data_IF_156980572151
#
_entry.id   IF_156980572151
#
_cell.length_a   1.000
_cell.length_b   1.000
_cell.length_c   1.000
_cell.angle_alpha   90.00
_cell.angle_beta   90.00
_cell.angle_gamma   90.00
#
_symmetry.space_group_name_H-M   'P 1'
#
loop_
_entity.id
_entity.type
_entity.pdbx_description
1 polymer ?
#
# COMPACT_ATOMS: atom_id res chain seq x y z
N UNK A 1 -41.09 -20.78 -7.85
CA UNK A 1 -40.14 -20.82 -8.27
C UNK A 1 -39.58 -20.72 -10.23
N UNK A 2 -39.20 -19.67 -10.08
CA UNK A 2 -39.21 -18.53 -11.30
C UNK A 2 -37.94 -17.94 -11.76
N UNK A 3 -36.98 -17.95 -10.15
CA UNK A 3 -35.79 -17.74 -10.36
C UNK A 3 -34.43 -18.15 -11.36
N UNK A 4 -35.04 -19.46 -12.13
CA UNK A 4 -33.65 -20.42 -12.69
C UNK A 4 -34.23 -20.12 -14.53
N UNK A 5 -35.32 -19.28 -14.72
CA UNK A 5 -35.37 -19.00 -16.09
C UNK A 5 -34.77 -18.24 -16.86
N UNK A 6 -34.16 -17.20 -16.16
CA UNK A 6 -33.18 -16.20 -16.88
C UNK A 6 -31.37 -16.98 -17.32
N UNK A 7 -31.60 -18.35 -16.42
CA UNK A 7 -30.31 -18.54 -17.16
C UNK A 7 -29.65 -19.42 -18.12
N UNK A 8 -31.21 -19.13 -19.40
CA UNK A 8 -31.51 -20.10 -20.37
C UNK A 8 -30.72 -18.73 -21.56
N UNK A 9 -30.71 -17.39 -21.25
CA UNK A 9 -30.38 -16.73 -22.04
C UNK A 9 -28.40 -16.53 -21.77
N UNK A 10 -27.68 -17.23 -21.49
CA UNK A 10 -26.66 -17.24 -21.92
C UNK A 10 -26.28 -16.48 -22.12
N UNK A 11 -25.35 -15.43 -21.37
CA UNK A 11 -24.63 -14.34 -21.76
C UNK A 11 -23.26 -14.74 -20.47
N UNK A 12 -22.31 -15.94 -21.06
CA UNK A 12 -21.11 -15.91 -20.41
C UNK A 12 -20.76 -14.50 -19.99
N UNK A 13 -20.45 -14.15 -18.70
CA UNK A 13 -19.57 -12.87 -18.37
C UNK A 13 -18.56 -12.88 -19.07
N UNK A 14 -18.01 -11.41 -19.39
CA UNK A 14 -16.93 -11.29 -20.41
C UNK A 14 -15.93 -11.76 -19.45
N UNK A 15 -14.74 -11.70 -20.54
CA UNK A 15 -13.14 -12.25 -19.85
C UNK A 15 -12.68 -11.25 -19.07
N UNK A 16 -11.69 -11.23 -18.04
CA UNK A 16 -11.18 -10.20 -17.88
C UNK A 16 -9.73 -10.29 -18.68
N UNK A 17 -9.88 -8.46 -18.70
CA UNK A 17 -8.86 -8.01 -19.73
C UNK A 17 -7.59 -7.10 -18.64
N UNK A 18 -6.72 -6.90 -19.13
CA UNK A 18 -5.90 -5.37 -18.67
C UNK A 18 -7.09 -3.93 -19.00
N UNK A 19 -7.54 -4.63 -20.24
CA UNK A 19 -8.33 -2.99 -20.64
C UNK A 19 -9.40 -3.12 -19.45
N UNK A 20 -10.10 -3.91 -19.02
CA UNK A 20 -11.36 -4.18 -18.36
C UNK A 20 -10.74 -3.32 -16.70
N UNK A 21 -9.44 -4.34 -16.78
CA UNK A 21 -9.53 -4.05 -15.01
C UNK A 21 -8.59 -2.31 -14.92
N UNK A 22 -8.20 -1.60 -16.10
CA UNK A 22 -7.71 -0.69 -16.26
C UNK A 22 -9.16 0.42 -16.54
N UNK A 23 -10.35 0.55 -17.06
CA UNK A 23 -11.83 0.80 -16.49
C UNK A 23 -11.98 0.82 -14.97
N UNK A 24 -12.09 -0.85 -14.47
CA UNK A 24 -12.19 -0.71 -13.09
C UNK A 24 -11.45 0.19 -12.17
N UNK A 25 -10.22 0.13 -12.23
CA UNK A 25 -9.18 0.82 -11.49
C UNK A 25 -10.06 2.65 -11.67
N UNK A 26 -10.52 3.03 -12.92
CA UNK A 26 -11.02 4.76 -13.25
C UNK A 26 -12.13 4.76 -12.53
N UNK A 27 -13.28 3.91 -12.71
CA UNK A 27 -14.33 4.06 -11.91
C UNK A 27 -13.97 4.30 -10.65
N UNK A 28 -12.71 3.02 -9.97
CA UNK A 28 -12.57 3.68 -8.48
C UNK A 28 -11.86 4.68 -8.08
N UNK A 29 -11.78 5.36 -8.99
CA UNK A 29 -11.09 7.04 -8.85
C UNK A 29 -9.77 7.18 -8.98
N UNK A 30 -8.87 5.98 -10.13
CA UNK A 30 -7.54 6.07 -10.32
C UNK A 30 -7.08 6.27 -10.95
N UNK A 31 -6.18 7.91 -11.27
CA UNK A 31 -5.94 7.95 -13.05
C UNK A 31 -4.84 7.01 -13.11
N UNK A 32 -5.08 6.33 -14.66
CA UNK A 32 -4.36 4.95 -14.61
C UNK A 32 -3.15 6.23 -15.75
N UNK A 33 -1.86 5.68 -16.07
CA UNK A 33 -0.98 5.73 -17.37
C UNK A 33 -1.59 4.92 -18.43
N UNK A 34 -0.99 5.06 -19.32
CA UNK A 34 -1.21 4.36 -20.79
C UNK A 34 -0.66 2.76 -20.78
N UNK A 35 -1.50 1.86 -21.05
CA UNK A 35 -1.21 0.46 -21.05
C UNK A 35 0.29 0.55 -22.04
N UNK A 36 0.93 -0.28 -21.01
CA UNK A 36 2.58 -1.33 -21.30
C UNK A 36 2.05 -2.47 -22.15
N UNK A 37 1.47 -2.90 -21.25
CA UNK A 37 1.66 -4.84 -21.58
C UNK A 37 0.20 -5.03 -21.73
N UNK A 38 -0.74 -6.39 -22.83
CA UNK A 38 -1.89 -6.66 -23.17
C UNK A 38 -2.13 -7.84 -21.73
N UNK A 39 -1.18 -7.87 -20.89
CA UNK A 39 -1.34 -9.31 -19.89
C UNK A 39 -0.91 -8.93 -18.15
N UNK A 40 0.12 -7.77 -18.61
CA UNK A 40 0.28 -6.63 -17.25
C UNK A 40 -0.02 -5.50 -16.98
N UNK A 41 -0.68 -5.35 -15.84
CA UNK A 41 -1.04 -3.66 -15.67
C UNK A 41 0.01 -3.37 -14.08
N UNK A 42 0.98 -2.55 -14.64
CA UNK A 42 2.01 -1.96 -12.97
C UNK A 42 1.64 -0.85 -12.65
N UNK A 43 1.31 -0.09 -11.23
CA UNK A 43 0.95 1.14 -10.60
C UNK A 43 1.37 1.18 -9.67
N UNK A 44 1.33 2.45 -9.25
CA UNK A 44 1.72 2.34 -7.65
C UNK A 44 0.82 2.86 -6.87
N UNK A 45 0.36 2.42 -5.91
CA UNK A 45 -0.93 2.57 -4.83
C UNK A 45 -0.59 2.54 -3.28
N UNK A 46 -0.92 3.67 -2.69
CA UNK A 46 -0.42 4.01 -1.49
C UNK A 46 1.23 4.19 -1.17
N UNK A 47 1.91 4.15 -2.10
CA UNK A 47 3.33 4.08 -1.88
C UNK A 47 3.74 2.46 -2.24
N UNK A 48 2.85 1.44 -2.50
CA UNK A 48 2.73 0.05 -3.17
C UNK A 48 3.13 -0.35 -4.43
N UNK A 49 3.97 -0.80 -4.73
CA UNK A 49 4.57 -1.18 -5.99
C UNK A 49 3.65 -2.54 -6.64
N UNK A 50 2.30 -1.93 -7.43
CA UNK A 50 1.54 -2.75 -7.52
C UNK A 50 1.72 -3.74 -8.92
N UNK A 51 1.53 -5.13 -9.04
CA UNK A 51 1.00 -5.54 -10.77
C UNK A 51 -0.48 -6.56 -10.41
N UNK A 52 -0.92 -6.20 -11.52
CA UNK A 52 -2.02 -7.13 -11.70
C UNK A 52 -2.05 -7.88 -13.30
N UNK A 53 -2.27 -8.96 -12.72
CA UNK A 53 -1.67 -10.00 -13.97
C UNK A 53 -2.61 -11.23 -14.18
N UNK A 54 -3.25 -10.78 -15.55
CA UNK A 54 -4.00 -12.06 -16.12
C UNK A 54 -3.50 -12.34 -17.23
N UNK A 55 -2.18 -12.85 -16.74
CA UNK A 55 -1.26 -13.93 -18.20
C UNK A 55 -1.82 -15.02 -17.90
N UNK A 56 -2.42 -15.58 -16.70
CA UNK A 56 -2.83 -16.89 -16.38
C UNK A 56 -4.48 -16.53 -16.64
N UNK A 57 -5.33 -17.05 -17.30
CA UNK A 57 -6.45 -16.92 -17.62
C UNK A 57 -7.79 -17.32 -16.72
N UNK A 58 -7.24 -18.12 -15.70
CA UNK A 58 -7.45 -18.47 -14.63
C UNK A 58 -7.86 -17.52 -13.30
N UNK A 59 -6.76 -16.89 -13.32
CA UNK A 59 -6.35 -16.07 -12.26
C UNK A 59 -6.28 -14.68 -12.51
N UNK A 60 -6.85 -13.51 -12.10
CA UNK A 60 -6.58 -12.46 -11.95
C UNK A 60 -5.30 -12.41 -10.58
N UNK A 61 -3.36 -12.15 -10.92
CA UNK A 61 -3.12 -12.00 -9.51
C UNK A 61 -3.15 -10.74 -8.95
N UNK A 62 -3.18 -10.14 -8.16
CA UNK A 62 -2.71 -8.73 -7.43
C UNK A 62 -1.64 -8.85 -6.39
N UNK A 63 0.11 -8.54 -7.11
CA UNK A 63 0.57 -8.25 -5.58
C UNK A 63 1.31 -7.19 -6.26
N UNK A 64 1.54 -6.56 -4.40
CA UNK A 64 1.52 -5.70 -4.00
C UNK A 64 2.88 -5.84 -3.18
N UNK A 65 4.52 -5.37 -3.84
CA UNK A 65 5.53 -5.16 -3.34
C UNK A 65 5.58 -4.16 -1.99
N UNK A 66 6.88 -4.22 -1.41
CA UNK A 66 7.00 -3.31 -0.12
C UNK A 66 7.92 -2.66 -0.66
N UNK A 67 7.74 -1.06 -0.27
CA UNK A 67 8.52 -0.09 -0.99
C UNK A 67 10.15 -0.24 -1.26
N UNK A 68 10.36 -0.69 0.27
CA UNK A 68 11.88 -0.75 0.84
C UNK A 68 12.36 -2.78 0.71
N UNK A 69 13.18 -2.85 0.23
CA UNK A 69 13.68 -4.09 0.86
C UNK A 69 14.23 -4.11 2.09
N UNK A 70 14.31 -5.54 2.78
CA UNK A 70 14.61 -5.66 4.29
C UNK A 70 15.93 -6.49 4.18
N UNK A 71 16.93 -6.27 5.19
CA UNK A 71 18.58 -6.93 5.00
C UNK A 71 17.86 -8.09 4.94
N UNK A 72 18.41 -9.32 4.59
CA UNK A 72 18.70 -11.01 4.91
C UNK A 72 18.46 -11.09 6.18
N UNK A 73 18.95 -10.99 7.33
CA UNK A 73 19.21 -11.43 8.23
C UNK A 73 17.58 -10.98 9.01
N UNK A 74 16.64 -10.55 8.60
CA UNK A 74 15.89 -10.04 9.04
C UNK A 74 14.53 -10.89 8.20
N UNK A 75 15.10 -11.88 7.35
CA UNK A 75 14.12 -12.94 6.92
C UNK A 75 13.28 -13.99 7.87
N UNK A 76 14.07 -14.58 8.95
CA UNK A 76 13.24 -14.98 10.25
C UNK A 76 12.37 -14.53 10.69
N UNK A 77 12.23 -13.48 11.11
CA UNK A 77 11.38 -12.37 11.86
C UNK A 77 10.11 -11.87 10.56
N UNK A 78 10.59 -11.96 9.67
CA UNK A 78 9.46 -12.04 8.02
C UNK A 78 8.55 -13.04 8.10
N UNK A 79 9.51 -14.01 7.69
CA UNK A 79 8.60 -15.32 8.03
C UNK A 79 7.69 -15.24 9.63
N UNK A 80 8.24 -15.19 10.31
CA UNK A 80 7.04 -15.35 11.60
C UNK A 80 5.77 -14.44 11.28
N UNK A 81 6.25 -13.29 11.45
CA UNK A 81 5.39 -12.33 10.59
C UNK A 81 4.39 -12.51 9.89
N UNK A 82 4.91 -13.42 8.62
CA UNK A 82 4.00 -13.61 7.43
C UNK A 82 2.84 -14.70 7.50
N UNK A 83 3.64 -15.64 8.93
CA UNK A 83 2.79 -17.14 9.12
C UNK A 83 1.73 -16.26 10.39
N UNK A 84 2.16 -15.26 11.10
CA UNK A 84 0.77 -14.94 12.27
C UNK A 84 0.02 -14.29 11.23
N UNK A 85 0.25 -13.35 9.86
CA UNK A 85 -0.94 -12.97 9.09
C UNK A 85 -1.78 -14.00 8.40
N UNK A 86 -0.71 -14.62 7.80
CA UNK A 86 -1.88 -15.45 6.66
C UNK A 86 -2.38 -16.83 7.88
N UNK A 87 -2.34 -16.71 8.75
CA UNK A 87 -3.10 -17.62 9.69
C UNK A 87 -4.49 -16.70 10.47
N UNK A 88 -4.17 -15.21 10.61
CA UNK A 88 -5.03 -14.37 11.55
C UNK A 88 -6.08 -13.76 9.77
N UNK A 89 -5.56 -13.98 8.63
CA UNK A 89 -6.30 -13.36 8.01
C UNK A 89 -6.75 -14.13 6.23
N UNK A 90 -8.01 -13.46 6.32
CA UNK A 90 -8.41 -14.43 4.72
C UNK A 90 -7.77 -14.62 3.17
N UNK A 91 -7.60 -12.97 3.19
CA UNK A 91 -7.29 -12.75 2.17
C UNK A 91 -5.91 -11.55 2.14
N UNK A 92 -5.11 -11.75 0.98
CA UNK A 92 -3.95 -11.33 1.01
C UNK A 92 -2.74 -12.08 1.95
N UNK A 93 -2.18 -13.10 1.09
CA UNK A 93 -0.71 -13.86 1.61
C UNK A 93 0.44 -12.84 1.56
N UNK A 94 1.34 -12.61 2.48
CA UNK A 94 2.19 -12.48 2.70
C UNK A 94 3.06 -13.43 2.77
N UNK A 95 4.25 -12.87 1.92
CA UNK A 95 5.49 -13.24 0.99
C UNK A 95 6.60 -13.05 1.04
N UNK A 96 7.44 -13.40 1.94
CA UNK A 96 9.05 -13.00 2.42
C UNK A 96 9.37 -13.61 1.36
N UNK A 97 10.44 -12.99 0.08
CA UNK A 97 11.23 -13.64 -0.93
C UNK A 97 12.74 -13.11 -0.78
N UNK A 98 13.72 -13.93 -0.67
CA UNK A 98 15.20 -13.48 -0.56
C UNK A 98 15.37 -13.40 -2.21
N UNK A 99 15.92 -12.41 -2.58
CA UNK A 99 16.63 -11.73 -3.33
C UNK A 99 17.50 -12.32 -4.68
N UNK A 100 18.10 -12.39 -5.80
CA UNK A 100 18.98 -13.48 -6.55
C UNK A 100 19.94 -13.26 -5.43
N UNK A 101 20.53 -12.04 -5.52
CA UNK A 101 22.16 -11.98 -4.75
C UNK A 101 22.03 -12.20 -3.43
N UNK A 102 20.78 -12.53 -2.77
CA UNK A 102 21.09 -12.96 -1.78
C UNK A 102 21.38 -12.36 -0.01
N UNK A 103 21.57 -10.85 -0.59
CA UNK A 103 21.37 -9.51 0.16
C UNK A 103 20.34 -9.10 0.90
N UNK A 104 19.25 -9.22 0.29
CA UNK A 104 18.21 -8.37 0.71
C UNK A 104 17.23 -9.54 0.78
N UNK A 105 15.62 -8.85 1.49
CA UNK A 105 14.45 -9.69 1.41
C UNK A 105 13.20 -9.16 0.77
N UNK A 106 12.95 -8.86 -0.37
CA UNK A 106 11.55 -8.23 -0.72
C UNK A 106 10.69 -9.00 -0.14
N UNK A 107 9.74 -8.22 0.36
CA UNK A 107 8.33 -8.73 1.56
C UNK A 107 7.22 -8.05 -0.15
N UNK A 108 6.25 -9.52 0.07
CA UNK A 108 5.33 -9.26 -1.10
C UNK A 108 4.11 -9.68 -0.41
N UNK A 109 2.86 -8.86 -0.97
CA UNK A 109 1.41 -9.56 -0.67
C UNK A 109 0.79 -9.38 -1.58
N UNK A 110 0.36 -11.25 -1.82
CA UNK A 110 -0.49 -11.66 -3.46
C UNK A 110 -1.85 -11.80 -2.46
N UNK A 111 -2.95 -11.85 -4.01
CA UNK A 111 -4.14 -12.12 -3.68
C UNK A 111 -4.69 -12.10 -5.12
N UNK A 112 -5.49 -13.51 -5.24
CA UNK A 112 -5.77 -14.50 -6.63
C UNK A 112 -7.30 -14.67 -6.22
N UNK A 113 -7.81 -13.93 -7.51
CA UNK A 113 -8.94 -13.72 -8.15
C UNK A 113 -9.27 -14.61 -8.97
N UNK A 114 -10.28 -15.85 -8.77
CA UNK A 114 -10.86 -16.60 -10.08
C UNK A 114 -11.55 -15.78 -11.00
N UNK A 115 -11.34 -16.36 -12.35
CA UNK A 115 -11.53 -15.22 -13.43
C UNK A 115 -12.33 -16.33 -14.66
N UNK A 116 -11.62 -17.13 -14.36
CA UNK A 116 -11.77 -18.65 -15.82
C UNK A 116 -13.61 -18.57 -16.00
N UNK A 117 -14.11 -17.96 -15.68
CA UNK A 117 -15.64 -17.92 -16.09
C UNK A 117 -16.09 -16.25 -16.34
N UNK A 118 -14.97 -15.50 -16.64
CA UNK A 118 -15.34 -14.07 -16.59
C UNK A 118 -15.74 -13.48 -15.21
N UNK A 119 -15.94 -12.18 -15.38
CA UNK A 119 -16.60 -11.41 -14.65
C UNK A 119 -17.53 -10.36 -15.20
N UNK A 120 -18.28 -9.94 -14.74
CA UNK A 120 -19.15 -8.53 -15.17
C UNK A 120 -18.51 -7.39 -14.30
N UNK A 121 -18.99 -6.38 -14.67
CA UNK A 121 -18.19 -4.85 -14.07
C UNK A 121 -18.14 -4.50 -13.19
N UNK A 122 -19.61 -4.45 -12.13
CA UNK A 122 -19.53 -4.63 -10.49
C UNK A 122 -18.29 -6.09 -10.17
N UNK A 123 -18.40 -7.13 -10.64
CA UNK A 123 -17.54 -8.40 -9.76
C UNK A 123 -16.64 -7.54 -9.96
N UNK A 124 -15.46 -7.45 -11.58
CA UNK A 124 -14.58 -6.60 -11.96
C UNK A 124 -13.99 -5.50 -10.27
N UNK A 125 -15.01 -4.71 -10.71
CA UNK A 125 -14.57 -3.52 -9.97
C UNK A 125 -14.61 -3.68 -8.71
N UNK A 126 -15.22 -4.99 -7.91
CA UNK A 126 -15.00 -5.21 -6.48
C UNK A 126 -13.72 -6.21 -6.30
N UNK A 127 -13.65 -7.17 -7.16
CA UNK A 127 -12.14 -8.11 -7.49
C UNK A 127 -11.13 -7.34 -7.25
N UNK A 128 -11.53 -6.25 -8.11
CA UNK A 128 -10.20 -5.34 -7.85
C UNK A 128 -9.43 -4.79 -6.78
N UNK A 129 -10.78 -4.04 -6.28
CA UNK A 129 -10.86 -2.84 -5.03
C UNK A 129 -10.73 -4.11 -3.81
N UNK A 130 -11.19 -4.95 -3.74
CA UNK A 130 -10.83 -5.76 -2.53
C UNK A 130 -9.66 -6.52 -2.78
N UNK A 131 -8.86 -7.12 -3.87
CA UNK A 131 -7.48 -7.59 -3.91
C UNK A 131 -6.76 -6.14 -3.41
N UNK A 132 -6.93 -5.08 -4.11
CA UNK A 132 -5.79 -4.05 -3.86
C UNK A 132 -5.82 -3.84 -2.78
N UNK A 133 -6.93 -3.57 -1.57
CA UNK A 133 -7.12 -2.73 -0.52
C UNK A 133 -6.74 -4.37 0.21
N UNK A 134 -6.96 -5.48 0.40
CA UNK A 134 -6.55 -6.81 0.96
C UNK A 134 -4.72 -7.01 0.75
N UNK A 135 -4.21 -6.67 -0.49
CA UNK A 135 -3.02 -6.43 -0.48
C UNK A 135 -2.19 -5.31 0.05
N UNK A 136 -2.80 -3.94 0.11
CA UNK A 136 -1.83 -3.14 0.84
C UNK A 136 -2.03 -2.93 2.62
N UNK A 137 -3.19 -3.42 2.76
CA UNK A 137 -3.50 -3.89 4.29
C UNK A 137 -2.58 -4.77 5.09
N UNK A 138 -1.97 -5.84 4.18
CA UNK A 138 -1.27 -7.09 4.57
C UNK A 138 -0.42 -6.16 4.64
N UNK A 139 1.00 -5.44 3.52
CA UNK A 139 1.91 -4.84 3.88
C UNK A 139 1.79 -3.87 4.69
N UNK A 140 1.02 -2.82 4.87
CA UNK A 140 1.10 -2.22 6.00
C UNK A 140 1.39 -2.38 7.68
N UNK A 141 0.49 -3.62 7.39
CA UNK A 141 1.11 -4.76 8.74
C UNK A 141 2.39 -4.67 9.05
N UNK A 142 3.05 -4.72 8.00
CA UNK A 142 4.41 -4.96 8.03
C UNK A 142 5.33 -4.15 8.29
N UNK A 143 4.81 -2.64 8.19
CA UNK A 143 5.05 -1.21 8.05
C UNK A 143 5.97 -1.07 10.14
N UNK A 144 7.62 -0.79 10.11
CA UNK A 144 7.52 -0.42 11.37
C UNK A 144 7.05 0.69 11.97
N UNK A 145 6.90 0.82 13.22
CA UNK A 145 5.51 1.88 14.06
C UNK A 145 6.76 2.54 14.15
N UNK A 146 6.21 3.91 13.33
CA UNK A 146 7.11 5.43 13.70
C UNK A 146 7.09 6.08 14.98
N UNK A 147 7.70 5.62 15.83
CA UNK A 147 7.87 6.81 17.26
C UNK A 147 7.50 7.59 17.41
N UNK A 148 5.86 7.59 17.43
CA UNK A 148 5.82 9.14 17.70
C UNK A 148 6.94 10.10 18.20
N UNK A 149 7.70 10.88 17.84
CA UNK A 149 8.36 12.21 18.50
C UNK A 149 7.68 12.42 19.41
N UNK A 150 8.13 12.04 20.78
CA UNK A 150 8.13 12.38 21.82
C UNK A 150 7.95 13.91 21.51
N UNK A 151 7.30 14.85 22.02
CA UNK A 151 7.15 16.48 22.31
C UNK A 151 8.19 16.85 23.10
N UNK A 152 9.12 16.12 23.14
CA UNK A 152 10.03 16.93 24.39
C UNK A 152 10.12 18.27 24.65
N UNK A 153 8.98 19.08 23.90
CA UNK A 153 9.06 20.72 24.99
C UNK A 153 8.74 20.84 26.11
N UNK A 154 9.74 20.59 26.99
CA UNK A 154 10.00 20.91 28.68
C UNK A 154 9.77 22.59 28.54
N UNK A 155 8.55 22.78 28.92
CA UNK A 155 8.66 23.89 30.05
C UNK A 155 9.71 25.08 30.17
N UNK A 156 9.32 26.17 30.00
CA UNK A 156 9.60 27.32 31.07
C UNK A 156 10.55 27.98 30.59
N UNK A 157 10.62 29.38 29.56
CA UNK A 157 11.04 30.75 29.67
C UNK A 157 10.89 31.22 31.37
N UNK A 158 11.99 30.94 32.05
CA UNK A 158 12.29 31.69 33.30
C UNK A 158 12.59 33.79 32.34
N UNK A 159 11.37 34.58 33.37
CA UNK A 159 11.68 35.78 32.68
C UNK A 159 12.59 36.80 33.50
N UNK A 160 13.79 36.60 32.65
CA UNK A 160 14.90 37.26 33.22
C UNK A 160 14.43 38.94 33.00
N UNK A 161 14.66 39.11 34.86
CA UNK A 161 14.73 40.71 35.10
C UNK A 161 15.25 41.93 34.36
N UNK A 162 15.27 42.58 33.67
CA UNK A 162 15.75 43.76 32.99
C UNK A 162 16.66 44.68 34.16
N UNK A 163 18.21 44.79 33.84
CA UNK A 163 18.83 45.57 34.83
C UNK A 163 18.57 47.19 34.12
N UNK A 164 17.93 48.21 35.96
CA UNK A 164 18.02 49.61 35.72
C UNK A 164 18.68 50.24 34.63
N UNK A 165 18.74 50.92 33.93
CA UNK A 165 19.68 52.24 33.33
C UNK A 165 19.99 53.34 34.70
N UNK A 166 21.35 52.95 34.87
CA UNK A 166 21.84 54.47 35.95
C UNK A 166 22.57 55.21 34.60
N UNK A 167 21.90 56.35 35.13
CA UNK A 167 22.12 57.88 34.83
C UNK A 167 22.89 58.34 35.26
N UNK A 168 24.51 58.26 34.19
CA UNK A 168 25.39 59.48 34.73
C UNK A 168 26.01 60.36 33.67
N UNK A 169 25.22 61.18 33.80
CA UNK A 169 25.57 62.69 33.08
C UNK A 169 26.44 63.70 33.82
N UNK A 170 27.99 63.57 33.06
CA UNK A 170 29.02 64.60 33.07
C UNK A 170 28.83 65.37 33.31
N UNK A 171 29.38 66.10 34.43
CA UNK A 171 29.68 67.84 35.14
C UNK A 171 31.19 67.76 34.26
N UNK A 172 30.90 69.36 33.08
CA UNK A 172 32.07 69.85 32.43
C UNK A 172 32.07 71.03 33.88
N UNK A 173 33.38 71.02 33.82
CA UNK A 173 34.10 72.07 34.63
C UNK A 173 34.82 73.26 33.63
N UNK A 174 34.38 74.53 33.12
CA UNK A 174 35.56 75.79 33.74
C UNK A 174 36.79 75.60 32.73
N UNK A 175 36.69 76.24 31.64
CA UNK A 175 38.06 76.70 30.66
C UNK A 175 37.63 77.46 29.64
#
# INVERSE_FOLDING_TARGET
MAWFKDAENGSSAPAVTVERIHRALSALGFAMGPMETPAKLVAKFDGYVTVLDVSNPTFLMIRAHFPEEFPSESMGELIEKANEWNASTLWGTAVPQLQEDGSNVLLQAEVACLIDQGLNDEQLVTAVDLGLQCSLSCLDSFRPKRDEEESDGASREEAGEAPQAQDDGSAGAEG
#
